data_IF_367452380696
#
_entry.id   IF_367452380696
#
_cell.length_a   1.000
_cell.length_b   1.000
_cell.length_c   1.000
_cell.angle_alpha   90.00
_cell.angle_beta   90.00
_cell.angle_gamma   90.00
#
_symmetry.space_group_name_H-M   'P 1'
#
loop_
_entity.id
_entity.type
_entity.pdbx_description
1 polymer ?
#
# COMPACT_ATOMS: atom_id res chain seq x y z
N UNK A 1 30.30 0.49 20.12
CA UNK A 1 28.81 0.58 18.61
C UNK A 1 28.10 1.24 19.01
N UNK A 2 27.45 2.40 18.62
CA UNK A 2 26.48 3.24 18.53
C UNK A 2 25.55 2.46 17.57
N UNK A 3 24.52 1.72 18.20
CA UNK A 3 23.30 1.81 17.08
C UNK A 3 22.75 2.67 16.33
N UNK A 4 22.99 3.43 14.89
CA UNK A 4 22.83 4.43 14.77
C UNK A 4 20.95 4.24 14.97
N UNK A 5 20.39 5.01 15.72
CA UNK A 5 19.02 5.24 15.86
C UNK A 5 18.16 5.56 14.50
N UNK A 6 17.13 5.40 14.36
CA UNK A 6 16.38 5.65 13.31
C UNK A 6 15.51 6.86 13.57
N UNK A 7 15.26 8.33 12.55
CA UNK A 7 14.91 9.35 12.68
C UNK A 7 14.02 9.32 12.37
N UNK A 8 12.68 10.13 12.82
CA UNK A 8 12.00 9.76 11.86
C UNK A 8 11.08 11.83 11.60
N UNK A 9 11.05 12.02 10.62
CA UNK A 9 10.72 13.55 10.07
C UNK A 9 9.61 13.46 9.66
N UNK A 10 8.62 14.25 9.98
CA UNK A 10 7.29 14.71 8.97
C UNK A 10 7.40 16.33 8.76
N UNK A 11 6.77 15.95 7.32
CA UNK A 11 6.77 17.18 6.63
C UNK A 11 5.77 17.98 5.52
N UNK A 12 5.85 18.98 5.17
CA UNK A 12 4.84 19.52 4.18
C UNK A 12 5.61 20.41 3.11
N UNK A 13 5.86 19.93 1.48
CA UNK A 13 6.55 20.65 0.72
C UNK A 13 8.28 20.71 0.93
N UNK A 14 8.72 19.57 1.65
CA UNK A 14 10.57 19.32 2.17
C UNK A 14 10.60 20.29 3.48
N UNK A 15 9.60 20.86 3.62
CA UNK A 15 10.23 21.32 5.73
C UNK A 15 9.47 20.62 6.68
N UNK A 16 9.68 20.59 7.78
CA UNK A 16 9.52 19.85 9.09
C UNK A 16 8.09 20.61 9.39
N UNK A 17 7.27 20.25 9.80
CA UNK A 17 5.67 20.43 10.28
C UNK A 17 5.49 20.70 11.50
N UNK A 18 4.68 21.55 11.64
CA UNK A 18 4.80 22.43 13.41
C UNK A 18 4.10 21.00 13.71
N UNK A 19 3.92 21.11 15.36
CA UNK A 19 3.18 20.09 15.70
C UNK A 19 1.58 20.36 16.16
N UNK A 20 0.95 19.48 16.29
CA UNK A 20 -0.65 19.36 15.67
C UNK A 20 -1.36 19.74 14.24
N UNK A 21 -0.30 19.79 13.26
CA UNK A 21 -0.33 20.04 12.13
C UNK A 21 -0.44 18.40 11.18
N UNK A 22 -1.00 18.27 10.15
CA UNK A 22 -0.64 16.80 9.34
C UNK A 22 0.38 17.43 8.54
N UNK A 23 1.24 16.37 8.34
CA UNK A 23 2.46 15.77 7.49
C UNK A 23 2.50 14.65 6.70
N UNK A 24 3.62 14.64 5.77
CA UNK A 24 3.81 13.18 5.30
C UNK A 24 5.13 12.91 6.26
N UNK A 25 5.12 11.28 6.51
CA UNK A 25 6.15 10.94 7.43
C UNK A 25 7.46 10.15 6.44
N UNK A 26 8.60 10.59 6.70
CA UNK A 26 9.80 10.27 6.31
C UNK A 26 11.21 9.85 7.51
N UNK A 27 11.42 8.64 7.01
CA UNK A 27 12.51 7.48 7.75
C UNK A 27 13.98 8.11 7.45
N UNK A 28 14.23 8.81 8.13
CA UNK A 28 15.94 8.17 7.59
C UNK A 28 16.86 7.13 9.13
N UNK A 29 18.22 7.79 8.83
CA UNK A 29 18.91 6.72 9.44
C UNK A 29 19.54 5.21 9.60
N UNK A 30 20.39 4.33 10.07
CA UNK A 30 20.79 3.12 9.89
C UNK A 30 19.65 2.35 9.40
N UNK A 31 18.29 2.62 9.86
CA UNK A 31 17.67 1.05 9.00
C UNK A 31 16.93 1.58 7.82
N UNK A 32 17.53 2.82 7.08
CA UNK A 32 16.97 2.96 5.29
C UNK A 32 17.54 1.72 4.63
N UNK A 33 16.91 0.99 3.56
CA UNK A 33 17.04 0.07 3.12
C UNK A 33 17.98 0.50 1.90
N UNK A 34 18.55 -0.33 1.08
CA UNK A 34 19.58 -0.42 -0.35
C UNK A 34 18.73 0.68 -0.92
N UNK A 35 17.04 0.50 -1.05
CA UNK A 35 16.03 0.32 -2.39
C UNK A 35 15.62 -0.66 -2.65
N UNK A 36 14.99 -0.91 -3.92
CA UNK A 36 13.73 -2.11 -4.25
C UNK A 36 14.65 -3.00 -4.80
N UNK A 37 14.67 -4.20 -5.35
CA UNK A 37 15.62 -4.86 -5.89
C UNK A 37 15.47 -5.21 -7.00
N UNK A 38 15.77 -4.65 -8.28
CA UNK A 38 15.91 -4.55 -9.58
C UNK A 38 14.65 -3.16 -10.28
N UNK A 39 14.68 -2.70 -9.20
CA UNK A 39 13.01 -1.59 -9.49
C UNK A 39 14.47 0.07 -9.25
N UNK A 40 15.17 0.75 -10.20
CA UNK A 40 15.98 1.74 -9.67
C UNK A 40 15.63 2.95 -9.80
N UNK A 41 14.34 3.08 -10.89
CA UNK A 41 13.43 4.10 -11.05
C UNK A 41 12.67 4.31 -9.26
N UNK A 42 11.68 3.07 -9.12
CA UNK A 42 10.95 3.64 -8.19
C UNK A 42 12.43 3.70 -6.65
N UNK A 43 13.02 3.10 -6.48
CA UNK A 43 13.95 3.61 -5.62
C UNK A 43 14.23 4.83 -5.36
N UNK A 44 15.03 5.33 -6.72
CA UNK A 44 15.18 7.14 -6.64
C UNK A 44 13.78 7.69 -6.24
N UNK A 45 12.60 7.39 -6.07
CA UNK A 45 11.52 8.00 -6.11
C UNK A 45 10.83 7.92 -4.40
N UNK A 46 11.40 7.25 -3.56
CA UNK A 46 11.36 6.58 -2.54
C UNK A 46 12.15 6.86 -1.54
N UNK A 47 13.60 6.69 -2.05
CA UNK A 47 14.47 7.20 -0.99
C UNK A 47 15.45 7.85 -1.56
N UNK A 48 15.11 8.87 -0.97
CA UNK A 48 15.94 10.40 -1.01
C UNK A 48 16.97 10.97 -0.36
N UNK A 49 17.40 11.79 -0.71
CA UNK A 49 18.60 12.52 -0.44
C UNK A 49 17.90 13.13 1.10
N UNK A 50 18.42 13.07 2.37
CA UNK A 50 18.32 13.13 3.31
C UNK A 50 18.75 15.01 4.08
N UNK A 51 17.82 16.06 3.88
CA UNK A 51 18.50 16.97 4.40
C UNK A 51 18.39 17.41 5.75
N UNK A 52 18.00 16.46 6.71
CA UNK A 52 17.73 16.98 7.93
C UNK A 52 19.16 16.23 8.95
N UNK A 53 19.72 14.88 8.09
CA UNK A 53 20.59 14.35 8.32
C UNK A 53 22.32 15.25 8.64
N UNK A 54 23.34 15.03 9.72
CA UNK A 54 23.90 15.54 9.54
C UNK A 54 25.27 15.32 8.78
N UNK A 55 25.04 13.96 8.36
CA UNK A 55 26.01 13.34 7.51
C UNK A 55 26.22 13.46 6.50
N UNK A 56 26.83 13.60 5.31
CA UNK A 56 27.12 13.55 4.02
C UNK A 56 26.08 12.39 3.06
N UNK A 57 25.51 12.25 2.25
CA UNK A 57 24.89 10.99 1.55
C UNK A 57 24.11 10.53 2.26
N UNK A 58 23.12 10.86 3.47
CA UNK A 58 22.35 10.54 4.18
C UNK A 58 20.83 10.68 3.62
N UNK A 59 19.95 9.37 3.32
CA UNK A 59 19.04 9.02 2.85
C UNK A 59 17.87 8.70 3.66
N UNK A 60 17.10 9.20 3.68
CA UNK A 60 15.41 9.10 4.12
C UNK A 60 14.57 8.24 3.44
N UNK A 61 13.79 7.10 3.70
CA UNK A 61 12.53 6.69 3.03
C UNK A 61 11.31 7.51 3.23
N UNK A 62 10.49 7.27 1.87
CA UNK A 62 9.55 7.81 1.83
C UNK A 62 8.02 6.85 2.00
N UNK A 63 7.67 6.78 3.04
CA UNK A 63 6.51 5.13 3.19
C UNK A 63 5.43 5.73 2.47
N UNK A 64 5.11 7.16 2.75
CA UNK A 64 3.81 7.53 1.86
C UNK A 64 2.44 7.26 3.25
N UNK A 65 2.72 7.61 4.42
CA UNK A 65 2.18 7.30 5.23
C UNK A 65 2.12 9.54 6.23
N UNK A 66 0.24 9.50 6.42
CA UNK A 66 0.21 10.75 6.99
C UNK A 66 0.03 10.42 8.26
N UNK A 67 0.86 11.47 9.38
CA UNK A 67 0.60 11.38 10.47
C UNK A 67 0.84 13.04 11.00
N UNK A 68 0.50 13.41 12.49
CA UNK A 68 0.19 14.56 13.30
C UNK A 68 1.08 13.68 14.69
N UNK A 69 1.96 15.07 14.71
CA UNK A 69 2.51 15.18 16.08
C UNK A 69 1.90 15.74 17.10
N UNK A 70 1.39 14.90 17.69
CA UNK A 70 0.57 15.53 18.86
C UNK A 70 1.63 15.85 20.31
N UNK A 71 0.65 16.79 21.25
CA UNK A 71 1.63 17.45 22.32
C UNK A 71 2.41 16.68 23.04
N UNK A 72 2.36 15.18 23.28
CA UNK A 72 2.76 14.46 23.98
C UNK A 72 4.50 13.98 23.54
N UNK A 73 4.55 14.23 22.05
CA UNK A 73 5.29 13.87 21.53
C UNK A 73 5.30 13.11 20.71
N UNK A 74 4.29 12.29 20.93
CA UNK A 74 3.70 10.70 19.63
C UNK A 74 3.37 11.20 18.42
N UNK A 75 3.29 10.43 17.59
CA UNK A 75 2.97 10.39 15.87
C UNK A 75 1.14 9.91 16.06
N UNK A 76 -0.07 10.80 16.08
CA UNK A 76 -1.01 10.05 15.49
C UNK A 76 -0.97 9.69 13.85
N UNK A 77 -1.31 8.71 13.33
CA UNK A 77 -1.47 7.73 12.34
C UNK A 77 -2.91 8.48 11.73
N UNK A 78 -2.95 9.24 10.88
CA UNK A 78 -4.03 9.51 10.02
C UNK A 78 -4.75 9.22 8.56
N UNK A 79 -3.74 7.83 8.03
CA UNK A 79 -4.00 7.19 6.86
C UNK A 79 -2.94 7.23 5.73
N UNK A 80 -2.85 6.70 4.61
CA UNK A 80 -1.76 6.44 3.57
C UNK A 80 -2.10 7.75 2.49
N UNK A 81 -1.14 8.62 1.73
CA UNK A 81 -1.11 9.40 1.05
C UNK A 81 -1.83 8.53 -0.71
N UNK A 82 -1.70 6.98 -0.72
CA UNK A 82 -1.78 6.82 -1.84
C UNK A 82 -2.59 5.52 -1.47
N UNK A 83 -3.08 4.53 -2.20
CA UNK A 83 -4.71 3.46 -2.49
C UNK A 83 -3.69 2.21 -1.95
N UNK A 84 -3.17 2.51 -0.92
CA UNK A 84 -2.49 1.01 -0.54
C UNK A 84 -3.19 0.50 0.97
N UNK A 85 -3.88 -0.57 1.31
CA UNK A 85 -5.09 -1.01 2.44
C UNK A 85 -4.29 -2.14 2.80
N UNK A 86 -4.98 -2.07 4.53
CA UNK A 86 -5.08 -2.99 4.99
C UNK A 86 -6.13 -3.98 5.43
N UNK A 87 -6.27 -5.10 4.05
CA UNK A 87 -7.34 -6.07 4.55
C UNK A 87 -6.61 -7.69 5.32
N UNK A 88 -7.38 -8.08 6.32
CA UNK A 88 -6.78 -8.93 7.24
C UNK A 88 -5.69 -9.02 7.47
N UNK A 89 -5.02 -7.99 7.74
CA UNK A 89 -3.66 -8.23 8.10
C UNK A 89 -2.29 -8.34 7.21
N UNK A 90 -3.35 -7.92 5.89
CA UNK A 90 -2.15 -7.96 4.52
C UNK A 90 -2.25 -6.81 3.86
N UNK A 91 -0.92 -5.78 3.80
CA UNK A 91 -0.78 -5.09 3.01
C UNK A 91 -0.95 -5.11 1.22
N UNK A 92 -1.72 -4.23 1.02
CA UNK A 92 -1.97 -5.20 -0.74
C UNK A 92 -1.72 -3.11 -1.27
N UNK A 93 -1.43 -3.41 -2.06
CA UNK A 93 -1.11 -2.44 -3.25
C UNK A 93 -2.83 -2.68 -4.24
N UNK A 94 -3.73 -1.54 -4.21
CA UNK A 94 -4.51 -1.64 -5.00
C UNK A 94 -4.17 -1.44 -6.14
N UNK A 95 -3.20 -0.40 -6.57
CA UNK A 95 -2.89 -0.66 -7.89
C UNK A 95 -2.15 -1.42 -8.99
N UNK A 96 -1.92 -2.50 -8.09
CA UNK A 96 -0.69 -3.85 -8.77
C UNK A 96 -2.16 -4.87 -9.19
N UNK A 97 -3.10 -4.81 -8.16
CA UNK A 97 -4.70 -5.59 -8.62
C UNK A 97 -5.24 -4.60 -9.70
N UNK A 98 -5.69 -3.70 -9.79
CA UNK A 98 -6.23 -2.89 -10.96
C UNK A 98 -4.63 -3.02 -12.29
N UNK A 99 -3.36 -2.70 -12.22
CA UNK A 99 -3.07 -3.16 -13.35
C UNK A 99 -3.03 -4.60 -13.61
N UNK A 100 -3.10 -5.60 -13.27
CA UNK A 100 -3.68 -7.00 -13.46
C UNK A 100 -4.42 -7.13 -14.43
N UNK A 101 -5.78 -7.20 -13.34
CA UNK A 101 -7.32 -6.84 -14.19
C UNK A 101 -6.84 -5.85 -15.85
N UNK A 102 -6.49 -4.85 -15.86
CA UNK A 102 -6.57 -4.03 -17.02
C UNK A 102 -5.76 -4.69 -18.02
N UNK A 103 -4.81 -6.01 -17.51
CA UNK A 103 -4.13 -6.02 -18.55
C UNK A 103 -4.62 -7.32 -19.37
N UNK A 104 -6.09 -8.01 -18.55
CA UNK A 104 -6.71 -8.53 -19.79
C UNK A 104 -7.45 -7.78 -21.10
N UNK A 105 -7.23 -8.50 -22.11
CA UNK A 105 -7.59 -8.10 -23.24
C UNK A 105 -9.68 -7.46 -23.39
N UNK A 106 -10.20 -8.51 -22.28
CA UNK A 106 -11.44 -8.08 -21.95
C UNK A 106 -11.74 -6.77 -21.36
N UNK A 107 -10.89 -6.16 -20.70
CA UNK A 107 -11.24 -4.94 -19.53
C UNK A 107 -10.33 -3.71 -20.66
N UNK A 108 -11.48 -2.83 -20.49
CA UNK A 108 -10.57 -1.71 -20.74
C UNK A 108 -10.43 -0.58 -19.47
N UNK A 109 -10.88 -0.72 -18.41
CA UNK A 109 -10.42 0.20 -17.41
C UNK A 109 -10.81 -0.59 -15.71
N UNK A 110 -10.38 -0.83 -14.75
CA UNK A 110 -10.64 -1.19 -13.57
C UNK A 110 -10.03 -0.97 -12.59
N UNK A 111 -11.34 -0.44 -11.20
CA UNK A 111 -10.78 0.41 -10.06
C UNK A 111 -10.92 -0.54 -9.06
N UNK A 112 -9.94 -0.66 -8.02
CA UNK A 112 -10.04 -1.75 -6.88
C UNK A 112 -10.40 -0.61 -5.56
N UNK A 113 -11.36 -1.17 -4.71
CA UNK A 113 -11.63 -0.35 -3.72
C UNK A 113 -11.93 -1.28 -2.53
N UNK A 114 -11.51 -0.99 -1.04
CA UNK A 114 -12.23 -1.33 -0.06
C UNK A 114 -13.29 -1.34 0.39
N UNK A 115 -14.27 -2.51 0.30
CA UNK A 115 -15.93 -2.56 0.71
C UNK A 115 -15.82 -2.89 1.97
N UNK A 116 -16.47 -2.31 2.88
CA UNK A 116 -17.10 -2.80 4.28
C UNK A 116 -18.48 -3.87 3.69
N UNK A 117 -18.35 -5.10 4.46
CA UNK A 117 -19.16 -6.02 4.13
C UNK A 117 -20.11 -6.54 5.51
N UNK A 118 -20.15 -5.95 6.81
CA UNK A 118 -20.63 -6.10 7.85
C UNK A 118 -19.59 -6.98 9.13
N UNK A 119 -19.05 -6.35 9.98
CA UNK A 119 -18.84 -7.05 11.23
C UNK A 119 -17.24 -6.97 11.76
N UNK A 120 -16.85 -5.61 10.35
CA UNK A 120 -15.46 -5.05 10.25
C UNK A 120 -14.61 -6.08 9.33
N UNK A 121 -15.48 -6.75 8.22
CA UNK A 121 -14.84 -7.96 7.17
C UNK A 121 -14.93 -6.98 6.14
N UNK A 122 -13.34 -6.15 5.79
CA UNK A 122 -13.00 -5.60 5.31
C UNK A 122 -12.72 -6.65 3.57
N UNK A 123 -13.63 -6.29 2.34
CA UNK A 123 -13.19 -6.86 1.18
C UNK A 123 -12.39 -5.89 -0.09
N UNK A 124 -11.99 -6.39 -0.39
CA UNK A 124 -11.57 -5.72 -2.22
C UNK A 124 -12.81 -5.71 -3.15
N UNK A 125 -13.12 -4.64 -4.11
CA UNK A 125 -14.51 -4.91 -4.79
C UNK A 125 -13.48 -4.08 -5.74
N UNK A 126 -13.88 -4.95 -6.92
CA UNK A 126 -12.86 -4.26 -8.30
C UNK A 126 -14.34 -3.98 -9.52
N UNK A 127 -14.51 -3.00 -9.78
CA UNK A 127 -15.27 -2.44 -10.51
C UNK A 127 -14.70 -2.28 -11.87
N UNK A 128 -15.15 -2.89 -12.84
CA UNK A 128 -14.51 -3.29 -14.54
C UNK A 128 -15.41 -2.62 -15.15
N UNK A 129 -14.30 -1.82 -16.23
CA UNK A 129 -15.70 -1.33 -17.49
C UNK A 129 -14.70 -2.11 -18.69
N UNK A 130 -15.73 -2.94 -18.73
CA UNK A 130 -15.63 -3.92 -20.64
C UNK A 130 -14.83 -3.12 -21.67
N UNK A 131 -14.01 -3.99 -22.07
CA UNK A 131 -13.86 -3.38 -23.53
C UNK A 131 -14.86 -3.87 -24.39
N UNK A 132 -15.36 -2.84 -25.31
CA UNK A 132 -16.61 -2.88 -26.12
C UNK A 132 -16.73 -4.20 -26.67
N UNK A 133 -18.24 -5.27 -27.04
CA UNK A 133 -19.10 -6.34 -27.08
C UNK A 133 -18.82 -7.27 -26.13
N UNK A 134 -17.60 -6.93 -25.06
CA UNK A 134 -16.95 -7.94 -24.17
C UNK A 134 -17.18 -8.45 -22.92
N UNK A 135 -18.60 -7.24 -22.53
CA UNK A 135 -19.34 -7.42 -21.39
C UNK A 135 -19.61 -8.85 -20.68
N UNK A 136 -19.82 -9.84 -21.49
CA UNK A 136 -19.78 -11.29 -21.15
C UNK A 136 -18.56 -12.10 -20.93
N UNK A 137 -17.62 -11.96 -21.30
CA UNK A 137 -16.50 -12.43 -21.10
C UNK A 137 -15.71 -12.07 -19.94
N UNK A 138 -15.88 -10.43 -19.93
CA UNK A 138 -15.56 -10.26 -18.33
C UNK A 138 -16.18 -10.81 -17.20
N UNK A 139 -17.41 -11.22 -17.27
CA UNK A 139 -18.71 -12.33 -16.28
C UNK A 139 -17.57 -13.59 -16.08
N UNK A 140 -17.47 -14.10 -17.22
CA UNK A 140 -16.89 -15.46 -17.12
C UNK A 140 -15.38 -15.32 -16.50
N UNK A 141 -14.57 -14.50 -16.98
CA UNK A 141 -13.70 -14.32 -16.28
C UNK A 141 -13.47 -14.54 -14.54
N UNK A 142 -14.40 -13.42 -14.14
CA UNK A 142 -14.51 -13.25 -12.59
C UNK A 142 -14.97 -14.19 -12.23
N UNK A 143 -15.98 -15.73 -12.93
CA UNK A 143 -16.59 -16.33 -12.29
C UNK A 143 -15.53 -17.91 -12.57
N UNK A 144 -14.39 -18.07 -13.32
CA UNK A 144 -13.51 -18.78 -13.14
C UNK A 144 -12.87 -18.68 -12.04
N UNK A 145 -12.31 -17.50 -11.55
CA UNK A 145 -11.55 -17.84 -10.20
C UNK A 145 -11.62 -18.08 -9.27
N UNK A 146 -13.39 -17.72 -8.72
CA UNK A 146 -14.55 -18.49 -7.41
C UNK A 146 -14.12 -19.78 -7.29
N UNK A 147 -13.96 -20.54 -8.55
CA UNK A 147 -14.01 -21.98 -8.34
C UNK A 147 -12.93 -22.05 -7.72
N UNK A 148 -11.70 -21.80 -7.60
CA UNK A 148 -10.23 -22.52 -7.05
C UNK A 148 -10.66 -22.28 -5.32
N UNK A 149 -11.41 -20.89 -4.98
CA UNK A 149 -11.39 -20.98 -3.80
C UNK A 149 -12.06 -21.91 -3.43
N UNK A 150 -13.81 -22.57 -3.85
CA UNK A 150 -14.64 -23.46 -3.98
C UNK A 150 -13.86 -25.03 -3.37
N UNK A 151 -12.89 -25.20 -4.03
CA UNK A 151 -12.08 -26.57 -4.00
C UNK A 151 -11.33 -26.22 -2.20
N UNK A 152 -10.93 -25.16 -1.89
CA UNK A 152 -10.51 -25.13 -0.36
C UNK A 152 -11.15 -25.27 0.05
N UNK A 153 -12.35 -25.07 0.05
CA UNK A 153 -13.23 -25.27 1.48
C UNK A 153 -14.01 -26.32 1.54
N UNK A 154 -13.92 -27.54 0.35
CA UNK A 154 -13.99 -28.48 0.63
C UNK A 154 -13.33 -29.17 1.30
N UNK A 155 -11.59 -29.24 1.12
CA UNK A 155 -11.03 -29.69 1.91
C UNK A 155 -10.63 -29.36 3.29
N UNK A 156 -11.23 -28.49 3.64
CA UNK A 156 -11.39 -27.71 5.07
C UNK A 156 -12.56 -28.25 5.58
N UNK A 157 -13.80 -28.71 5.38
CA UNK A 157 -14.63 -29.52 6.02
C UNK A 157 -14.88 -30.81 6.25
N UNK A 158 -14.06 -32.02 6.05
CA UNK A 158 -14.28 -33.23 6.04
C UNK A 158 -14.06 -33.44 7.63
N UNK A 159 -15.42 -34.13 7.57
CA UNK A 159 -15.24 -34.58 9.18
C UNK A 159 -14.05 -35.40 9.51
N UNK A 160 -13.62 -35.67 10.64
CA UNK A 160 -12.42 -36.57 11.36
C UNK A 160 -13.11 -37.53 11.53
N UNK A 161 -13.20 -38.80 11.03
CA UNK A 161 -14.06 -39.93 11.69
C UNK A 161 -13.36 -40.39 13.41
#
# INVERSE_FOLDING_TARGET
MSCGSSKAVKTTRWRPTPAGVAGELYVGGAGVARGYLNRPGLSAQRFLADPFADEPGARMYRPGDLVRRLPDGTLAYLGRNDDQVKVRGFRIELGEIEAQLSAHPAVQDARVVVGDHGDGDRRLVAHIVPAADRAPAVRALLRMESAEGELARRCANRPTA
#
